data_IF_105015969119
#
_entry.id   IF_105015969119
#
_cell.length_a   1.000
_cell.length_b   1.000
_cell.length_c   1.000
_cell.angle_alpha   90.00
_cell.angle_beta   90.00
_cell.angle_gamma   90.00
#
_symmetry.space_group_name_H-M   'P 1'
#
loop_
_entity.id
_entity.type
_entity.pdbx_description
1 polymer ?
#
# COMPACT_ATOMS: atom_id res chain seq x y z
N UNK A 1 -7.48 -33.41 22.86
CA UNK A 1 -8.38 -32.71 22.55
C UNK A 1 -8.79 -31.56 21.84
N UNK A 2 -8.06 -31.31 20.93
CA UNK A 2 -7.77 -30.35 19.67
C UNK A 2 -9.11 -30.63 18.74
N UNK A 3 -9.17 -32.01 18.30
CA UNK A 3 -10.00 -32.31 16.98
C UNK A 3 -11.22 -32.23 17.42
N UNK A 4 -12.06 -32.74 18.24
CA UNK A 4 -13.32 -32.39 18.69
C UNK A 4 -13.57 -31.14 18.90
N UNK A 5 -13.19 -30.08 19.39
CA UNK A 5 -13.59 -28.43 18.78
C UNK A 5 -13.82 -28.01 17.28
N UNK A 6 -13.02 -28.52 16.76
CA UNK A 6 -13.13 -28.05 15.50
C UNK A 6 -14.00 -28.95 14.62
N UNK A 7 -14.63 -30.14 14.90
CA UNK A 7 -16.02 -30.81 14.31
C UNK A 7 -16.91 -29.67 14.96
N UNK A 8 -17.31 -30.03 16.44
CA UNK A 8 -18.11 -29.27 16.77
C UNK A 8 -18.23 -27.51 16.10
N UNK A 9 -17.11 -26.87 15.18
CA UNK A 9 -17.32 -25.66 15.41
C UNK A 9 -17.76 -25.78 13.76
N UNK A 10 -17.49 -26.57 13.20
CA UNK A 10 -17.78 -26.88 11.63
C UNK A 10 -19.66 -27.57 11.53
N UNK A 11 -19.69 -27.87 12.57
CA UNK A 11 -21.40 -28.63 12.82
C UNK A 11 -22.64 -27.49 12.75
N UNK A 12 -21.46 -26.45 13.53
CA UNK A 12 -22.21 -25.19 14.01
C UNK A 12 -22.43 -24.10 12.99
N UNK A 13 -21.38 -24.61 12.29
CA UNK A 13 -21.34 -23.86 10.68
C UNK A 13 -22.54 -24.13 9.82
N UNK A 14 -22.33 -25.06 9.13
CA UNK A 14 -23.34 -25.85 8.42
C UNK A 14 -24.56 -25.51 8.99
N UNK A 15 -25.29 -25.85 10.29
CA UNK A 15 -26.37 -25.43 10.76
C UNK A 15 -26.82 -24.47 10.32
N UNK A 16 -25.35 -23.04 10.47
CA UNK A 16 -26.16 -22.23 9.84
C UNK A 16 -26.05 -21.90 8.64
N UNK A 17 -25.52 -22.24 8.20
CA UNK A 17 -25.75 -22.17 6.77
C UNK A 17 -27.13 -22.59 6.13
N UNK A 18 -27.34 -23.41 6.36
CA UNK A 18 -28.48 -24.32 6.42
C UNK A 18 -30.20 -23.48 6.64
N UNK A 19 -30.20 -22.80 8.24
CA UNK A 19 -31.01 -21.99 8.70
C UNK A 19 -30.85 -20.51 7.82
N UNK A 20 -30.04 -20.15 7.32
CA UNK A 20 -29.87 -18.94 6.73
C UNK A 20 -30.51 -19.49 5.15
N UNK A 21 -30.41 -20.47 4.02
CA UNK A 21 -31.09 -20.97 2.82
C UNK A 21 -32.38 -21.06 3.06
N UNK A 22 -32.62 -21.68 4.54
CA UNK A 22 -34.14 -21.54 5.08
C UNK A 22 -34.69 -20.18 5.03
N UNK A 23 -34.57 -19.41 5.48
CA UNK A 23 -35.37 -18.03 5.86
C UNK A 23 -34.80 -17.37 4.41
N UNK A 24 -33.67 -17.62 3.35
CA UNK A 24 -33.70 -17.43 2.09
C UNK A 24 -35.09 -17.36 1.19
N UNK A 25 -35.62 -18.44 1.26
CA UNK A 25 -36.32 -19.67 0.76
C UNK A 25 -37.66 -19.12 1.23
N UNK A 26 -37.57 -18.66 2.44
CA UNK A 26 -39.10 -18.33 3.30
C UNK A 26 -39.23 -16.89 2.71
N UNK A 27 -38.14 -15.83 2.51
CA UNK A 27 -38.45 -14.63 1.64
C UNK A 27 -38.77 -14.47 0.77
N UNK A 28 -38.63 -15.79 -0.13
CA UNK A 28 -38.58 -15.76 -1.74
C UNK A 28 -40.10 -16.85 -2.08
N UNK A 29 -40.84 -17.04 -0.72
CA UNK A 29 -42.10 -17.67 -0.85
C UNK A 29 -43.10 -17.03 -1.22
N UNK A 30 -44.25 -17.71 -2.56
CA UNK A 30 -45.22 -16.94 -3.05
C UNK A 30 -46.13 -16.34 -1.67
N UNK A 31 -46.47 -17.42 -0.72
CA UNK A 31 -46.96 -17.20 0.28
C UNK A 31 -46.96 -15.98 1.43
N UNK A 32 -47.56 -14.68 1.67
CA UNK A 32 -47.19 -13.64 2.69
C UNK A 32 -47.43 -13.68 3.69
N UNK A 33 -48.04 -15.21 4.55
CA UNK A 33 -47.38 -15.19 5.51
C UNK A 33 -46.40 -15.81 5.93
N UNK A 34 -45.78 -16.59 5.23
CA UNK A 34 -44.71 -17.20 5.19
C UNK A 34 -43.76 -16.19 5.31
N UNK A 35 -43.70 -15.64 4.09
CA UNK A 35 -42.64 -14.68 3.65
C UNK A 35 -42.39 -13.57 4.82
N UNK A 36 -43.47 -13.09 5.65
CA UNK A 36 -43.91 -12.04 6.83
C UNK A 36 -42.80 -12.90 7.84
N UNK A 37 -43.62 -13.84 8.69
CA UNK A 37 -42.55 -14.77 9.65
C UNK A 37 -41.48 -15.02 9.55
N UNK A 38 -40.89 -14.96 7.91
CA UNK A 38 -39.25 -14.89 7.61
C UNK A 38 -38.77 -13.66 7.89
N UNK A 39 -39.84 -12.38 7.68
CA UNK A 39 -39.18 -11.31 7.74
C UNK A 39 -38.56 -11.30 9.59
N UNK A 40 -40.03 -11.52 10.26
CA UNK A 40 -39.45 -11.54 11.58
C UNK A 40 -38.14 -12.28 12.12
N UNK A 41 -38.01 -13.45 11.85
CA UNK A 41 -36.47 -14.27 11.91
C UNK A 41 -35.63 -13.37 11.40
N UNK A 42 -35.66 -12.66 10.08
CA UNK A 42 -34.17 -12.20 10.00
C UNK A 42 -33.99 -11.01 11.26
N UNK A 43 -35.36 -10.19 11.14
CA UNK A 43 -34.91 -8.74 12.28
C UNK A 43 -34.58 -9.26 13.58
N UNK A 44 -34.98 -10.19 13.52
CA UNK A 44 -34.58 -11.07 15.33
C UNK A 44 -33.05 -11.14 15.49
N UNK A 45 -33.00 -12.02 14.67
CA UNK A 45 -31.42 -12.60 14.24
C UNK A 45 -30.05 -11.16 13.91
N UNK A 46 -30.74 -10.52 13.03
CA UNK A 46 -29.70 -9.55 13.02
C UNK A 46 -29.41 -8.59 14.23
N UNK A 47 -30.56 -8.65 15.07
CA UNK A 47 -30.32 -7.68 16.25
C UNK A 47 -29.57 -8.93 17.62
N UNK A 48 -29.44 -9.79 17.80
CA UNK A 48 -29.11 -10.69 18.01
C UNK A 48 -27.11 -11.20 17.82
N UNK A 49 -27.50 -10.76 16.50
CA UNK A 49 -25.61 -10.60 16.07
C UNK A 49 -24.97 -9.59 16.27
N UNK A 50 -25.45 -8.57 16.59
CA UNK A 50 -25.35 -6.99 16.78
C UNK A 50 -24.78 -6.91 18.35
N UNK A 51 -25.42 -7.37 19.20
CA UNK A 51 -25.40 -8.30 20.80
C UNK A 51 -24.20 -9.21 21.05
N UNK A 52 -23.56 -9.86 19.95
CA UNK A 52 -22.68 -11.21 20.26
C UNK A 52 -21.02 -10.16 19.92
N UNK A 53 -20.72 -10.77 20.69
CA UNK A 53 -18.80 -10.53 20.56
C UNK A 53 -18.31 -11.10 19.39
N UNK A 54 -17.90 -10.38 18.94
CA UNK A 54 -16.90 -10.51 17.53
C UNK A 54 -16.49 -12.57 17.93
N UNK A 55 -17.03 -13.02 16.87
CA UNK A 55 -16.67 -14.52 16.65
C UNK A 55 -15.17 -14.25 15.81
N UNK A 56 -14.32 -14.16 16.59
CA UNK A 56 -12.98 -14.28 15.91
C UNK A 56 -12.58 -14.06 14.33
N UNK A 57 -12.58 -13.63 12.96
CA UNK A 57 -12.08 -13.61 12.42
C UNK A 57 -10.60 -13.57 12.22
N UNK A 58 -10.58 -15.04 11.74
CA UNK A 58 -9.03 -16.17 11.68
C UNK A 58 -8.53 -15.07 10.76
N UNK A 59 -8.62 -13.82 10.02
CA UNK A 59 -7.60 -13.27 9.52
C UNK A 59 -6.44 -12.64 10.17
N UNK A 60 -5.15 -13.25 10.93
CA UNK A 60 -4.28 -12.60 11.66
C UNK A 60 -3.60 -11.92 10.83
N UNK A 61 -3.64 -11.18 10.21
CA UNK A 61 -2.21 -9.72 10.13
C UNK A 61 -1.75 -8.74 10.90
N UNK A 62 -1.14 -8.99 10.98
CA UNK A 62 -0.75 -7.94 12.28
C UNK A 62 -1.33 -6.70 12.02
N UNK A 63 -2.20 -6.51 12.86
CA UNK A 63 -2.55 -5.39 13.61
C UNK A 63 -1.25 -4.60 13.87
N UNK A 64 -1.29 -3.31 13.48
CA UNK A 64 -0.42 -2.07 14.40
C UNK A 64 -0.91 -2.03 15.60
N UNK A 65 0.39 -2.03 16.31
CA UNK A 65 0.23 -2.42 17.79
C UNK A 65 -0.27 -0.18 17.80
N UNK A 66 -1.16 0.00 17.39
CA UNK A 66 -1.42 1.94 18.03
C UNK A 66 -1.65 1.55 19.56
N UNK A 67 -0.67 2.37 20.76
CA UNK A 67 -0.99 2.52 21.71
C UNK A 67 -2.40 2.97 22.26
N UNK A 68 -3.28 2.09 22.89
CA UNK A 68 -4.24 2.18 22.64
C UNK A 68 -4.69 2.64 24.58
N UNK A 69 -3.40 3.29 25.04
CA UNK A 69 -3.71 4.42 26.49
C UNK A 69 -3.83 5.53 25.37
N UNK A 70 -5.36 5.70 25.36
CA UNK A 70 -5.81 6.78 25.52
C UNK A 70 -5.28 8.18 26.22
N UNK A 71 -4.63 8.74 25.79
CA UNK A 71 -3.99 9.69 26.76
C UNK A 71 -5.31 10.18 27.00
N UNK A 72 -5.57 11.05 28.01
CA UNK A 72 -6.58 11.91 28.55
C UNK A 72 -6.59 13.30 27.13
N UNK A 73 -6.98 12.62 25.74
CA UNK A 73 -7.66 14.01 25.23
C UNK A 73 -9.01 14.18 26.16
N UNK A 74 -9.05 15.63 25.91
CA UNK A 74 -10.48 16.40 26.08
C UNK A 74 -11.25 15.85 25.23
N UNK A 75 -12.71 15.30 25.99
CA UNK A 75 -13.68 15.31 25.07
C UNK A 75 -13.79 15.85 23.93
N UNK A 76 -14.24 15.57 22.71
CA UNK A 76 -14.76 16.32 21.84
C UNK A 76 -15.12 17.58 21.94
N UNK A 77 -14.74 18.57 21.55
CA UNK A 77 -14.61 20.01 21.98
C UNK A 77 -14.76 20.34 20.36
N UNK A 78 -15.71 19.85 19.54
CA UNK A 78 -15.85 20.83 18.35
C UNK A 78 -14.91 20.88 17.50
N UNK A 79 -14.19 19.68 17.10
CA UNK A 79 -12.99 20.04 16.05
C UNK A 79 -13.71 20.07 14.60
N UNK A 80 -14.06 21.04 14.39
CA UNK A 80 -14.58 21.68 13.02
C UNK A 80 -14.50 21.13 11.97
N UNK A 81 -14.85 20.04 11.60
CA UNK A 81 -14.60 19.12 10.62
C UNK A 81 -13.86 20.09 9.39
N UNK A 82 -14.59 20.72 8.92
CA UNK A 82 -14.60 21.62 7.48
C UNK A 82 -12.59 21.88 7.64
N UNK A 83 -11.99 22.77 9.19
CA UNK A 83 -11.27 22.75 9.45
C UNK A 83 -10.30 21.56 9.19
N UNK A 84 -10.43 20.70 9.58
CA UNK A 84 -9.60 19.34 9.48
C UNK A 84 -9.47 19.22 8.45
N UNK A 85 -10.46 18.73 7.59
CA UNK A 85 -10.18 18.84 5.99
C UNK A 85 -9.49 19.71 5.32
N UNK A 86 -9.95 21.59 5.64
CA UNK A 86 -9.11 22.23 4.73
C UNK A 86 -7.31 21.99 5.29
N UNK A 87 -7.26 21.41 6.44
CA UNK A 87 -5.67 21.22 6.87
C UNK A 87 -5.10 19.86 6.63
N UNK A 88 -6.06 18.75 6.23
CA UNK A 88 -5.51 17.65 5.45
C UNK A 88 -5.09 18.19 4.11
N UNK A 89 -6.02 19.04 3.13
CA UNK A 89 -5.79 18.73 2.09
C UNK A 89 -4.62 20.36 1.76
N UNK A 90 -4.38 20.97 2.57
CA UNK A 90 -3.43 21.94 2.53
C UNK A 90 -1.86 21.31 2.64
N UNK A 91 -1.69 20.02 3.39
CA UNK A 91 -0.79 19.33 3.87
C UNK A 91 -0.50 18.14 2.53
N UNK A 92 -1.75 17.88 1.74
CA UNK A 92 -1.68 16.87 0.95
C UNK A 92 -1.04 18.10 -0.13
N UNK A 93 -1.72 19.26 -0.58
CA UNK A 93 -1.13 20.45 -1.29
C UNK A 93 0.04 20.33 -1.12
N UNK A 94 1.27 20.41 -0.26
CA UNK A 94 2.14 20.68 0.24
C UNK A 94 2.97 19.41 -0.14
N UNK A 95 2.95 18.76 0.14
CA UNK A 95 3.48 16.76 -0.09
C UNK A 95 3.61 16.73 -1.51
N UNK A 96 2.83 17.78 -2.42
CA UNK A 96 2.45 17.06 -4.02
C UNK A 96 3.53 18.27 -4.88
N UNK A 97 3.88 19.28 -3.85
CA UNK A 97 4.69 20.60 -4.55
C UNK A 97 6.10 20.30 -4.58
N UNK A 98 6.20 19.58 -2.73
CA UNK A 98 8.02 18.92 -2.49
C UNK A 98 7.84 17.81 -3.56
N UNK A 99 7.50 17.09 -3.86
CA UNK A 99 7.32 16.09 -4.93
C UNK A 99 7.54 16.61 -6.40
N UNK A 100 6.95 17.52 -6.66
CA UNK A 100 7.19 18.29 -7.91
C UNK A 100 8.17 18.96 -8.06
N UNK A 101 8.84 19.55 -6.81
CA UNK A 101 9.89 20.25 -6.69
C UNK A 101 11.37 19.57 -6.82
N UNK A 102 10.86 18.06 -6.40
CA UNK A 102 12.01 17.39 -6.27
C UNK A 102 12.87 16.58 -7.49
N UNK A 103 11.09 16.41 -8.39
CA UNK A 103 10.82 15.92 -9.80
C UNK A 103 11.86 16.96 -10.41
N UNK A 104 11.48 18.15 -10.47
CA UNK A 104 12.43 19.19 -11.59
C UNK A 104 13.63 18.89 -11.30
N UNK A 105 14.34 19.18 -10.30
CA UNK A 105 15.21 19.11 -9.90
C UNK A 105 16.74 18.02 -9.90
N UNK A 106 15.57 16.83 -9.81
CA UNK A 106 16.15 15.20 -10.43
C UNK A 106 16.25 15.27 -11.71
N UNK A 107 15.25 15.48 -12.43
CA UNK A 107 15.80 15.96 -14.10
C UNK A 107 16.49 17.03 -14.48
N UNK A 108 16.28 18.53 -13.78
CA UNK A 108 17.58 19.20 -14.33
C UNK A 108 18.99 18.22 -13.99
N UNK A 109 19.65 17.78 -12.63
CA UNK A 109 20.63 17.22 -12.82
C UNK A 109 20.97 16.10 -13.81
N UNK A 110 19.65 15.31 -13.97
CA UNK A 110 20.20 14.46 -15.23
C UNK A 110 20.60 14.87 -16.50
N UNK A 111 19.89 16.12 -16.69
CA UNK A 111 20.42 16.42 -17.84
C UNK A 111 21.72 17.01 -18.18
N UNK A 112 22.12 17.91 -17.10
CA UNK A 112 23.26 18.22 -16.80
C UNK A 112 24.22 17.16 -16.48
N UNK A 113 23.94 15.83 -16.37
CA UNK A 113 25.05 14.58 -16.12
C UNK A 113 25.22 14.37 -18.21
N UNK A 114 24.12 14.28 -18.69
CA UNK A 114 23.80 13.88 -19.92
C UNK A 114 24.48 14.70 -20.38
N UNK A 115 24.89 16.04 -20.49
CA UNK A 115 25.48 16.88 -21.00
C UNK A 115 26.94 16.80 -20.42
N UNK A 116 27.67 16.60 -19.43
CA UNK A 116 28.62 16.05 -19.34
C UNK A 116 28.75 14.74 -19.97
N UNK A 117 28.65 14.09 -19.83
CA UNK A 117 28.60 12.72 -20.67
C UNK A 117 28.71 12.82 -21.87
N UNK A 118 27.67 13.66 -22.81
CA UNK A 118 28.34 13.76 -23.97
C UNK A 118 29.63 14.68 -24.29
N UNK A 119 30.03 14.89 -23.50
CA UNK A 119 31.70 15.91 -23.31
C UNK A 119 32.55 15.33 -23.10
N UNK A 120 32.28 14.02 -22.82
CA UNK A 120 33.62 12.80 -21.77
C UNK A 120 33.83 13.40 -21.14
N UNK A 121 32.83 13.95 -20.04
CA UNK A 121 33.67 14.07 -18.79
C UNK A 121 32.99 13.07 -17.88
N UNK A 122 33.24 12.10 -17.67
CA UNK A 122 32.83 11.15 -16.95
C UNK A 122 32.42 11.05 -15.48
N UNK A 123 33.34 11.32 -15.07
CA UNK A 123 33.29 11.83 -13.47
C UNK A 123 32.74 12.48 -12.96
N UNK A 124 32.30 13.92 -13.85
CA UNK A 124 31.20 15.22 -13.57
C UNK A 124 30.10 14.48 -13.63
N UNK A 125 29.57 13.65 -15.02
CA UNK A 125 28.88 13.08 -15.02
C UNK A 125 28.21 11.64 -13.91
N UNK A 126 28.44 11.13 -13.39
CA UNK A 126 28.36 10.55 -12.22
C UNK A 126 28.11 11.52 -10.85
N UNK A 127 29.25 11.86 -10.26
CA UNK A 127 29.04 13.07 -9.43
C UNK A 127 27.40 13.62 -9.61
N UNK A 128 26.85 14.48 -10.58
CA UNK A 128 25.69 14.87 -10.85
C UNK A 128 24.10 13.55 -10.90
N UNK A 129 24.56 12.60 -11.30
CA UNK A 129 23.58 11.57 -10.82
C UNK A 129 23.46 11.04 -9.60
N UNK A 130 24.92 11.11 -8.84
CA UNK A 130 24.52 10.85 -7.71
C UNK A 130 24.10 11.83 -6.74
N UNK A 131 24.24 13.45 -6.82
CA UNK A 131 23.39 14.76 -6.75
C UNK A 131 21.67 14.37 -6.53
N UNK A 132 21.36 13.81 -8.14
CA UNK A 132 20.16 13.43 -8.57
C UNK A 132 19.38 12.19 -7.59
N UNK A 133 20.05 11.39 -7.54
CA UNK A 133 19.64 10.50 -6.92
C UNK A 133 19.79 10.61 -5.29
N UNK A 134 20.31 10.89 -4.45
CA UNK A 134 19.83 12.26 -3.03
C UNK A 134 18.81 12.50 -3.46
N UNK A 135 18.31 13.31 -4.42
CA UNK A 135 17.01 14.27 -4.41
C UNK A 135 15.70 13.39 -4.49
N UNK A 136 16.05 12.41 -5.37
CA UNK A 136 15.15 11.37 -5.71
C UNK A 136 15.46 9.92 -5.77
N UNK A 137 15.35 8.85 -4.75
CA UNK A 137 16.18 7.60 -4.59
C UNK A 137 15.21 6.73 -5.87
N UNK A 138 14.00 7.11 -5.78
CA UNK A 138 13.16 6.37 -7.13
C UNK A 138 13.14 6.21 -8.66
N UNK A 139 14.20 7.41 -8.91
CA UNK A 139 14.33 7.57 -10.28
C UNK A 139 15.45 6.47 -11.03
N UNK A 140 14.68 5.32 -11.82
CA UNK A 140 15.60 4.37 -12.31
C UNK A 140 16.68 4.78 -13.18
N UNK A 141 16.16 5.22 -14.17
CA UNK A 141 16.85 5.65 -15.22
C UNK A 141 18.48 7.03 -14.83
N UNK A 142 18.33 7.53 -13.59
CA UNK A 142 19.43 7.89 -12.88
C UNK A 142 20.51 6.75 -12.72
N UNK A 143 20.15 5.68 -12.11
CA UNK A 143 20.62 4.42 -11.90
C UNK A 143 21.44 3.74 -13.21
N UNK A 144 20.59 3.71 -14.17
CA UNK A 144 21.00 2.90 -15.61
C UNK A 144 22.20 3.57 -15.93
N UNK A 145 22.10 5.15 -16.16
CA UNK A 145 22.99 6.11 -16.59
C UNK A 145 24.68 6.12 -15.92
N UNK A 146 24.39 6.05 -14.71
CA UNK A 146 25.73 5.62 -14.10
C UNK A 146 26.19 4.51 -13.84
N UNK A 147 25.53 3.38 -14.03
CA UNK A 147 26.12 1.97 -14.30
C UNK A 147 26.78 1.91 -15.72
N UNK A 148 25.88 2.37 -16.67
CA UNK A 148 26.49 2.36 -18.16
C UNK A 148 28.02 3.33 -18.25
N UNK A 149 28.46 4.23 -17.00
CA UNK A 149 29.23 4.95 -17.57
C UNK A 149 30.50 4.16 -16.67
N UNK A 150 30.57 3.42 -15.10
CA UNK A 150 31.09 2.66 -15.06
C UNK A 150 31.44 1.75 -16.12
N UNK A 151 30.43 0.93 -16.61
CA UNK A 151 31.06 0.13 -17.14
C UNK A 151 32.21 0.38 -18.77
N UNK A 152 31.70 1.63 -18.92
CA UNK A 152 32.34 2.29 -20.06
C UNK A 152 34.00 2.80 -19.65
N UNK A 153 34.04 3.11 -18.49
CA UNK A 153 35.35 3.73 -17.49
C UNK A 153 36.22 2.40 -17.75
N UNK A 154 35.44 1.26 -16.91
CA UNK A 154 36.05 0.09 -16.83
C UNK A 154 36.72 -0.71 -18.32
N UNK A 155 35.96 -0.59 -19.61
CA UNK A 155 36.37 -0.88 -20.47
C UNK A 155 37.59 0.05 -21.42
N UNK A 156 37.48 1.14 -21.19
CA UNK A 156 38.95 1.49 -21.46
C UNK A 156 40.31 1.54 -20.76
N UNK A 157 39.77 0.93 -19.73
CA UNK A 157 41.33 0.76 -18.63
C UNK A 157 41.37 -0.81 -18.73
N UNK A 158 40.47 -1.46 -20.02
CA UNK A 158 41.18 -2.91 -19.95
C UNK A 158 41.32 -2.93 -21.93
N UNK A 159 42.07 -2.15 -22.52
CA UNK A 159 42.44 -2.11 -23.82
C UNK A 159 43.95 -3.14 -23.47
N UNK A 160 43.82 -4.20 -23.96
CA UNK A 160 44.91 -5.26 -23.82
C UNK A 160 46.08 -4.55 -24.47
N UNK A 161 47.32 -4.85 -24.28
CA UNK A 161 48.61 -4.65 -24.91
C UNK A 161 49.09 -5.40 -26.00
N UNK A 162 47.57 -6.28 -27.06
CA UNK A 162 47.82 -7.09 -27.97
C UNK A 162 47.32 -6.61 -29.34
N UNK A 163 48.09 -5.25 -29.36
CA UNK A 163 48.73 -4.67 -31.25
C UNK A 163 50.25 -5.00 -31.25
N UNK A 164 50.14 -6.28 -31.47
CA UNK A 164 51.54 -6.73 -32.05
C UNK A 164 51.50 -7.62 -33.21
N UNK A 165 51.77 -7.48 -34.09
CA UNK A 165 52.17 -8.29 -35.66
C UNK A 165 51.25 -9.00 -35.88
N UNK A 166 50.84 -8.86 -37.32
CA UNK A 166 50.43 -10.20 -38.14
C UNK A 166 51.62 -9.20 -39.26
N UNK A 167 52.03 -10.69 -39.45
CA UNK A 167 52.80 -11.47 -40.44
C UNK A 167 51.98 -11.42 -41.80
#
# INVERSE_FOLDING_TARGET
MLAGRQEEDFQRFLRRVDDITNLLQGLNSPDPAVKENAIVETEKRLREQEAGKEEESKTTVNRTVINTRASDVPTAEAVNPDGFLAALEKDARERAKRRKRNERLANALKEKGNDAFRKGDYDTAIQRYTEGLEKLKDKQELYTNRAQRGLKCSASSFSWPFSASRN
#
